data_IF_484552192299
#
_entry.id   IF_484552192299
#
_cell.length_a   1.000
_cell.length_b   1.000
_cell.length_c   1.000
_cell.angle_alpha   90.00
_cell.angle_beta   90.00
_cell.angle_gamma   90.00
#
_symmetry.space_group_name_H-M   'P 1'
#
loop_
_entity.id
_entity.type
_entity.pdbx_description
1 polymer ?
#
# COMPACT_ATOMS: atom_id res chain seq x y z
N UNK A 1 10.17 2.95 43.79
CA UNK A 1 11.04 2.47 44.42
C UNK A 1 12.87 3.68 44.55
N UNK A 2 12.48 4.92 44.03
CA UNK A 2 13.18 5.79 44.22
C UNK A 2 14.67 5.76 43.50
N UNK A 3 14.53 4.79 42.48
CA UNK A 3 16.10 4.78 41.46
C UNK A 3 15.46 5.13 40.21
N UNK A 4 16.74 6.07 39.76
CA UNK A 4 16.89 6.49 38.28
C UNK A 4 16.57 5.44 37.58
N UNK A 5 15.99 5.84 36.49
CA UNK A 5 15.81 4.98 35.03
C UNK A 5 16.68 5.73 34.32
N UNK A 6 17.84 4.60 33.65
CA UNK A 6 18.83 4.55 33.00
C UNK A 6 18.20 5.30 31.89
N UNK A 7 18.75 6.14 31.08
CA UNK A 7 18.11 7.24 30.06
C UNK A 7 16.85 8.28 30.31
N UNK A 8 16.47 7.85 31.31
CA UNK A 8 15.34 8.70 31.53
C UNK A 8 15.45 10.10 31.57
N UNK A 9 16.77 10.92 31.64
CA UNK A 9 16.74 11.88 31.58
C UNK A 9 16.99 12.98 30.28
N UNK A 10 16.17 13.84 29.92
CA UNK A 10 16.37 14.95 29.01
C UNK A 10 16.19 16.21 28.94
N UNK A 11 16.89 16.99 28.53
CA UNK A 11 16.52 18.71 28.31
C UNK A 11 16.16 19.12 27.05
N UNK A 12 15.11 19.93 27.04
CA UNK A 12 14.94 20.75 26.14
C UNK A 12 14.04 19.96 24.72
N UNK A 13 13.00 18.99 25.78
CA UNK A 13 12.11 18.06 24.78
C UNK A 13 11.13 18.92 24.70
N UNK A 14 10.77 18.70 23.19
CA UNK A 14 9.47 19.31 22.44
C UNK A 14 8.38 18.70 22.38
N UNK A 15 7.32 19.09 22.96
CA UNK A 15 5.99 18.26 23.12
C UNK A 15 4.85 19.11 22.64
N UNK A 16 4.19 18.53 21.73
CA UNK A 16 2.88 19.51 21.29
C UNK A 16 1.65 18.97 22.17
N UNK A 17 0.85 19.66 23.20
CA UNK A 17 -0.09 19.23 23.99
C UNK A 17 -1.18 18.40 22.71
N UNK A 18 -1.48 17.41 23.31
CA UNK A 18 -3.03 16.93 22.09
C UNK A 18 -2.88 16.18 20.89
N UNK A 19 -1.18 16.27 20.48
CA UNK A 19 -0.54 15.34 19.56
C UNK A 19 -0.54 13.90 19.84
N UNK A 20 -1.16 13.45 21.14
CA UNK A 20 -0.66 11.89 21.91
C UNK A 20 0.62 11.36 21.43
N UNK A 21 1.56 12.41 21.19
CA UNK A 21 3.01 11.44 21.01
C UNK A 21 3.79 11.37 22.24
N UNK A 22 3.20 11.19 23.36
CA UNK A 22 3.99 10.91 24.76
C UNK A 22 2.27 10.33 25.49
N UNK A 23 2.90 10.00 27.14
CA UNK A 23 1.81 9.60 27.29
C UNK A 23 0.49 10.76 27.88
N UNK A 24 -0.97 10.93 27.78
CA UNK A 24 -2.22 11.15 28.18
C UNK A 24 -1.82 12.23 29.13
N UNK A 25 -1.16 11.03 30.09
CA UNK A 25 -0.97 12.45 31.60
C UNK A 25 0.24 13.04 31.72
N UNK A 26 1.02 13.11 31.23
CA UNK A 26 1.84 14.18 30.45
C UNK A 26 1.42 15.60 30.37
N UNK A 27 0.22 15.09 29.36
CA UNK A 27 -0.05 15.94 28.01
C UNK A 27 -1.20 17.04 29.23
N UNK A 28 -2.18 15.84 29.98
CA UNK A 28 -2.83 16.77 31.20
C UNK A 28 -1.81 17.72 32.37
N UNK A 29 -0.78 17.46 32.56
CA UNK A 29 0.20 17.69 34.04
C UNK A 29 0.45 18.92 33.58
N UNK A 30 0.60 19.07 32.29
CA UNK A 30 1.08 20.64 31.66
C UNK A 30 0.24 21.69 31.63
N UNK A 31 -0.97 21.66 31.59
CA UNK A 31 -2.20 22.42 31.56
C UNK A 31 -2.18 23.24 32.62
N UNK A 32 -1.95 24.61 32.39
CA UNK A 32 -1.89 25.30 33.33
C UNK A 32 -1.24 25.94 34.01
N UNK A 33 0.50 25.63 33.74
CA UNK A 33 1.26 25.25 34.14
C UNK A 33 1.81 26.79 33.43
N UNK A 34 3.28 27.73 34.00
CA UNK A 34 3.82 29.05 33.77
C UNK A 34 5.44 28.55 33.81
N UNK A 35 5.83 29.11 32.49
CA UNK A 35 7.22 29.18 32.47
C UNK A 35 8.18 29.29 33.51
N UNK A 36 8.84 28.14 33.85
CA UNK A 36 9.26 28.35 35.19
C UNK A 36 9.39 27.43 36.19
N UNK A 37 7.81 26.61 36.10
CA UNK A 37 7.66 26.02 36.90
C UNK A 37 8.10 24.40 36.86
N UNK A 38 8.62 24.11 38.10
CA UNK A 38 8.89 22.45 38.23
C UNK A 38 8.12 22.13 39.00
N UNK A 39 7.68 21.13 38.69
CA UNK A 39 6.77 19.82 39.36
C UNK A 39 6.91 18.29 38.51
N UNK A 40 5.98 17.73 39.72
CA UNK A 40 6.42 16.25 39.22
C UNK A 40 5.27 15.80 38.44
N UNK A 41 5.58 14.64 37.42
CA UNK A 41 4.68 14.38 36.76
C UNK A 41 4.30 12.80 36.84
N UNK A 42 3.14 12.57 37.91
CA UNK A 42 3.15 10.79 37.79
C UNK A 42 2.72 10.02 36.67
N UNK A 43 3.27 9.65 36.33
CA UNK A 43 2.24 8.41 34.77
C UNK A 43 2.80 7.10 35.01
N UNK A 44 1.73 6.18 34.12
CA UNK A 44 1.83 4.61 34.55
C UNK A 44 2.01 4.57 33.07
N UNK A 45 3.19 3.93 32.60
CA UNK A 45 3.17 3.36 31.06
C UNK A 45 2.27 2.15 30.71
N UNK A 46 1.64 2.40 29.82
CA UNK A 46 0.90 0.83 29.26
C UNK A 46 1.04 -0.53 28.99
N UNK A 47 0.25 -1.53 28.94
CA UNK A 47 0.57 -2.43 29.32
C UNK A 47 1.42 -2.99 27.64
N UNK A 48 1.25 -2.13 26.53
CA UNK A 48 1.95 -2.40 25.16
C UNK A 48 2.98 -1.57 25.02
N UNK A 49 3.57 -0.97 25.77
CA UNK A 49 4.58 0.34 25.60
C UNK A 49 5.74 -0.62 25.17
N UNK A 50 6.07 0.46 24.18
CA UNK A 50 7.51 -0.44 22.83
C UNK A 50 8.81 -1.02 23.89
N UNK A 51 9.03 -0.50 25.08
CA UNK A 51 9.87 -0.76 25.96
C UNK A 51 9.50 -1.53 26.88
N UNK A 52 9.56 -3.18 27.09
CA UNK A 52 9.37 -4.06 27.80
C UNK A 52 9.41 -3.94 29.34
N UNK A 53 10.59 -3.53 29.22
CA UNK A 53 10.68 -3.13 31.05
C UNK A 53 10.34 -1.96 31.96
N UNK A 54 9.42 -1.37 30.66
CA UNK A 54 8.75 -0.22 31.16
C UNK A 54 6.92 -0.76 31.27
N UNK A 55 6.71 -1.30 30.50
CA UNK A 55 5.27 -1.77 30.80
C UNK A 55 5.21 -2.18 32.70
N UNK A 56 3.61 -1.64 32.12
CA UNK A 56 3.00 -1.31 33.80
C UNK A 56 4.05 -0.48 34.94
N UNK A 57 4.69 0.02 34.61
CA UNK A 57 5.60 0.47 35.58
C UNK A 57 5.13 2.21 35.93
N UNK A 58 4.53 2.31 37.09
CA UNK A 58 4.57 3.77 37.33
C UNK A 58 5.76 4.80 37.77
N UNK A 59 5.95 6.15 36.91
CA UNK A 59 7.02 6.42 37.38
C UNK A 59 7.19 8.41 38.15
N UNK A 60 7.83 8.76 37.79
CA UNK A 60 7.69 9.99 38.40
C UNK A 60 8.56 10.86 37.46
N UNK A 61 8.03 11.83 36.71
CA UNK A 61 9.22 12.63 35.80
C UNK A 61 8.93 14.00 36.54
N UNK A 62 10.28 14.45 37.10
CA UNK A 62 10.52 15.95 37.54
C UNK A 62 10.45 16.79 36.53
N UNK A 63 9.74 17.26 35.93
CA UNK A 63 9.68 18.63 34.98
C UNK A 63 10.15 19.99 35.21
N UNK A 64 10.84 20.67 34.15
CA UNK A 64 10.52 22.37 34.66
C UNK A 64 10.30 22.53 33.14
N UNK A 65 9.11 23.12 33.08
CA UNK A 65 8.65 24.16 32.10
C UNK A 65 9.54 24.99 31.29
N UNK A 66 10.55 24.84 30.42
CA UNK A 66 11.32 25.73 30.08
C UNK A 66 10.73 27.23 28.86
N UNK A 67 9.46 26.42 28.13
CA UNK A 67 9.15 27.53 26.65
C UNK A 67 7.96 26.78 26.51
N UNK A 68 6.87 27.96 26.54
CA UNK A 68 5.51 27.73 25.80
C UNK A 68 6.00 27.97 24.16
N UNK A 69 5.28 27.52 23.00
CA UNK A 69 5.38 28.36 21.70
C UNK A 69 3.69 27.49 21.37
N UNK A 70 2.68 28.83 20.86
CA UNK A 70 1.47 28.77 20.18
C UNK A 70 2.25 28.63 18.85
N UNK A 71 0.83 27.42 18.62
CA UNK A 71 1.55 27.20 17.24
C UNK A 71 -0.01 28.27 16.67
N UNK A 72 0.55 29.21 15.66
CA UNK A 72 -0.50 29.79 15.25
C UNK A 72 -0.67 29.13 13.63
N UNK A 73 -2.09 28.29 13.79
CA UNK A 73 -2.66 27.63 12.15
C UNK A 73 -3.16 29.12 11.30
N UNK A 74 -2.60 28.78 10.47
CA UNK A 74 -3.83 29.36 9.18
C UNK A 74 -5.13 28.76 8.87
N UNK A 75 -6.37 29.54 8.48
CA UNK A 75 -7.35 28.81 8.91
C UNK A 75 -7.34 28.30 7.66
N UNK A 76 -8.54 27.28 7.86
CA UNK A 76 -8.62 26.46 5.84
C UNK A 76 -9.43 27.29 5.41
N UNK A 77 -9.02 27.79 4.74
CA UNK A 77 -10.02 28.71 3.74
C UNK A 77 -9.80 28.72 1.87
N UNK A 78 -10.10 29.61 1.33
CA UNK A 78 -9.74 29.76 -0.04
C UNK A 78 -8.37 30.37 -0.38
N UNK A 79 -7.94 31.04 0.96
CA UNK A 79 -6.63 31.28 0.59
C UNK A 79 -5.27 30.00 1.00
N UNK A 80 -6.25 29.43 1.81
CA UNK A 80 -5.13 28.43 2.27
C UNK A 80 -5.38 27.02 0.96
N UNK A 81 -6.22 27.28 0.32
CA UNK A 81 -6.40 26.07 -0.84
C UNK A 81 -5.73 26.76 -1.97
N UNK A 82 -5.89 28.43 -2.65
CA UNK A 82 -4.90 28.79 -3.26
C UNK A 82 -3.34 28.78 -2.98
N UNK A 83 -2.73 28.82 -1.98
CA UNK A 83 -0.99 28.55 -1.36
C UNK A 83 -0.87 27.43 -1.63
N UNK A 84 -1.29 26.04 -1.39
CA UNK A 84 -0.79 24.58 -1.44
C UNK A 84 -1.53 23.57 -2.23
N UNK A 85 -2.53 24.20 -3.13
CA UNK A 85 -2.80 23.61 -4.04
C UNK A 85 -3.34 24.71 -5.91
N UNK A 86 -3.22 23.54 -6.68
CA UNK A 86 -3.90 24.57 -7.48
C UNK A 86 -5.30 25.06 -8.17
N UNK A 87 -6.28 24.60 -7.11
CA UNK A 87 -7.70 25.01 -6.86
C UNK A 87 -7.32 26.68 -6.30
N UNK A 88 -9.03 27.55 -6.60
CA UNK A 88 -9.00 28.91 -6.36
C UNK A 88 -9.80 28.71 -5.07
N UNK A 89 -10.95 27.70 -5.13
CA UNK A 89 -11.59 27.67 -3.81
C UNK A 89 -11.09 26.12 -3.05
N UNK A 90 -11.47 26.39 -1.48
CA UNK A 90 -11.57 25.38 -0.54
C UNK A 90 -12.57 23.71 -0.92
N UNK A 91 -13.56 24.59 -1.37
CA UNK A 91 -15.05 23.63 -1.57
C UNK A 91 -14.30 22.64 -3.16
N UNK A 92 -13.35 23.53 -3.89
CA UNK A 92 -13.20 22.78 -5.56
C UNK A 92 -12.02 21.31 -4.84
N UNK A 93 -10.95 21.68 -4.01
CA UNK A 93 -9.81 21.35 -3.54
C UNK A 93 -10.64 20.07 -2.78
N UNK A 94 -11.30 19.98 -1.87
CA UNK A 94 -12.20 19.05 -1.26
C UNK A 94 -12.94 18.31 -2.03
N UNK A 95 -13.92 18.66 -3.22
CA UNK A 95 -14.31 18.09 -4.29
C UNK A 95 -13.04 17.10 -5.07
N UNK A 96 -12.10 17.44 -5.46
CA UNK A 96 -11.07 16.67 -5.41
C UNK A 96 -10.37 15.87 -5.04
N UNK A 97 -10.10 15.89 -3.58
CA UNK A 97 -9.75 15.17 -2.56
C UNK A 97 -11.10 14.16 -2.23
N UNK A 98 -12.12 14.07 -2.41
CA UNK A 98 -12.73 13.33 -2.25
C UNK A 98 -13.32 12.40 -3.37
N UNK A 99 -13.51 12.69 -4.80
CA UNK A 99 -13.51 12.30 -5.79
C UNK A 99 -12.36 11.37 -5.85
N UNK A 100 -10.77 11.37 -5.77
CA UNK A 100 -9.17 10.74 -5.12
C UNK A 100 -9.38 9.66 -4.59
N UNK A 101 -10.52 9.97 -3.23
CA UNK A 101 -10.23 8.95 -2.00
C UNK A 101 -11.97 8.03 -2.36
N UNK A 102 -12.69 8.32 -2.95
CA UNK A 102 -13.68 7.60 -3.56
C UNK A 102 -12.79 6.49 -4.85
N UNK A 103 -12.69 6.81 -5.99
CA UNK A 103 -11.22 6.15 -6.91
C UNK A 103 -10.84 5.28 -6.11
N UNK A 104 -9.69 5.45 -5.73
CA UNK A 104 -9.02 4.69 -4.57
C UNK A 104 -9.88 3.56 -3.87
N UNK A 105 -10.65 4.17 -3.51
CA UNK A 105 -11.60 2.92 -2.45
C UNK A 105 -12.43 2.01 -3.16
N UNK A 106 -12.76 2.72 -4.92
CA UNK A 106 -13.63 1.77 -5.42
C UNK A 106 -12.64 0.86 -6.15
N UNK A 107 -11.32 1.11 -6.85
CA UNK A 107 -10.41 0.42 -6.95
C UNK A 107 -9.77 -0.55 -5.80
N UNK A 108 -9.64 -0.17 -4.62
CA UNK A 108 -9.40 -0.99 -3.68
C UNK A 108 -10.42 -2.36 -3.57
N UNK A 109 -11.91 -2.05 -3.84
CA UNK A 109 -12.61 -2.83 -3.04
C UNK A 109 -12.66 -3.58 -4.18
N UNK A 110 -12.42 -3.38 -5.44
CA UNK A 110 -12.66 -4.01 -6.87
C UNK A 110 -11.57 -5.22 -7.03
N UNK A 111 -10.53 -4.85 -6.35
CA UNK A 111 -9.07 -5.86 -6.40
C UNK A 111 -9.19 -7.04 -5.35
N UNK A 112 -9.76 -6.65 -4.30
CA UNK A 112 -10.48 -7.24 -2.96
C UNK A 112 -11.29 -8.23 -3.80
N UNK A 113 -12.66 -7.94 -4.18
CA UNK A 113 -12.94 -8.63 -4.62
C UNK A 113 -13.15 -9.79 -5.91
N UNK A 114 -12.47 -9.46 -6.54
CA UNK A 114 -11.14 -10.26 -7.60
C UNK A 114 -10.78 -11.00 -7.20
N UNK A 115 -9.88 -11.33 -6.21
CA UNK A 115 -8.75 -12.06 -5.36
C UNK A 115 -9.76 -12.57 -4.61
N UNK A 116 -11.23 -12.49 -3.95
CA UNK A 116 -11.73 -13.32 -3.31
C UNK A 116 -12.50 -14.00 -4.21
N UNK A 117 -13.07 -13.85 -4.99
CA UNK A 117 -13.38 -14.38 -6.03
C UNK A 117 -12.59 -15.67 -7.03
N UNK A 118 -11.76 -14.87 -7.30
CA UNK A 118 -10.72 -15.94 -8.60
C UNK A 118 -10.21 -17.06 -7.18
N UNK A 119 -9.76 -16.89 -5.63
CA UNK A 119 -9.28 -17.75 -4.54
C UNK A 119 -10.27 -18.70 -4.75
N UNK A 120 -11.93 -17.99 -4.90
CA UNK A 120 -12.81 -19.00 -4.55
C UNK A 120 -12.77 -20.73 -6.03
N UNK A 121 -12.91 -19.64 -7.08
CA UNK A 121 -13.23 -20.68 -7.91
C UNK A 121 -11.88 -21.71 -8.24
N UNK A 122 -10.58 -20.91 -8.02
CA UNK A 122 -9.40 -21.33 -8.07
C UNK A 122 -9.43 -22.93 -6.91
N UNK A 123 -10.18 -22.68 -5.63
CA UNK A 123 -10.51 -23.82 -4.75
C UNK A 123 -11.11 -24.42 -4.93
N UNK A 124 -12.41 -24.39 -5.68
CA UNK A 124 -13.49 -25.14 -6.16
C UNK A 124 -12.92 -26.19 -7.62
N UNK A 125 -12.06 -25.43 -7.92
CA UNK A 125 -11.40 -26.10 -9.74
C UNK A 125 -9.99 -27.50 -9.16
N UNK A 126 -10.62 -28.22 -10.65
CA UNK A 126 -9.00 -29.28 -10.29
C UNK A 126 -8.04 -28.74 -11.47
N UNK A 127 -6.84 -28.02 -11.30
CA UNK A 127 -6.43 -27.47 -12.15
C UNK A 127 -4.86 -27.80 -12.69
N UNK A 128 -4.51 -28.67 -13.36
CA UNK A 128 -3.84 -29.23 -13.82
C UNK A 128 -2.29 -28.36 -13.95
N UNK A 129 -1.05 -28.69 -13.00
CA UNK A 129 -0.17 -27.18 -13.48
C UNK A 129 1.25 -27.77 -14.29
N UNK A 130 1.49 -27.31 -15.07
CA UNK A 130 2.54 -27.86 -15.88
C UNK A 130 3.93 -27.82 -15.11
N UNK A 131 4.77 -28.78 -14.36
CA UNK A 131 6.19 -28.15 -14.12
C UNK A 131 7.11 -27.61 -14.48
N UNK A 132 7.07 -27.36 -15.61
CA UNK A 132 8.02 -26.65 -16.41
C UNK A 132 7.72 -25.27 -16.67
N UNK A 133 6.48 -25.00 -16.81
CA UNK A 133 5.64 -23.45 -17.02
C UNK A 133 5.75 -22.68 -15.36
N UNK A 134 5.95 -23.74 -14.42
CA UNK A 134 5.65 -23.23 -13.07
C UNK A 134 7.10 -23.06 -12.91
N UNK A 135 8.14 -23.47 -13.08
CA UNK A 135 9.39 -23.27 -12.86
C UNK A 135 9.95 -22.07 -13.70
N UNK A 136 9.33 -22.22 -14.99
CA UNK A 136 9.85 -20.38 -15.96
C UNK A 136 9.50 -19.64 -15.28
N UNK A 137 7.85 -19.35 -14.77
CA UNK A 137 7.48 -18.28 -14.32
C UNK A 137 7.87 -17.88 -12.49
N UNK A 138 8.58 -19.02 -12.01
CA UNK A 138 9.24 -19.13 -10.43
C UNK A 138 10.34 -18.09 -10.71
N UNK A 139 11.20 -18.84 -12.12
CA UNK A 139 12.48 -18.11 -12.28
C UNK A 139 12.01 -16.19 -12.77
N UNK A 140 11.45 -16.02 -13.72
CA UNK A 140 10.96 -14.61 -13.68
C UNK A 140 10.76 -14.17 -12.52
N UNK A 141 9.57 -14.34 -11.83
CA UNK A 141 9.29 -13.51 -10.40
C UNK A 141 10.58 -13.82 -9.64
N UNK A 142 11.43 -14.71 -8.93
CA UNK A 142 12.62 -14.28 -8.65
C UNK A 142 13.95 -13.45 -8.98
N UNK A 143 13.98 -13.25 -10.42
CA UNK A 143 14.78 -12.28 -11.26
C UNK A 143 14.28 -10.80 -10.79
N UNK A 144 12.48 -10.76 -10.88
CA UNK A 144 12.53 -9.71 -10.62
C UNK A 144 12.34 -9.30 -9.42
N UNK A 145 12.56 -9.94 -8.32
CA UNK A 145 12.89 -9.99 -7.29
C UNK A 145 13.83 -9.55 -6.51
N UNK A 146 15.06 -9.75 -7.36
CA UNK A 146 16.29 -9.39 -7.02
C UNK A 146 16.65 -8.40 -8.11
N UNK A 147 16.06 -8.11 -9.14
CA UNK A 147 16.19 -6.33 -9.83
C UNK A 147 15.86 -5.23 -8.74
N UNK A 148 14.22 -5.54 -8.42
CA UNK A 148 13.97 -4.50 -7.39
C UNK A 148 14.82 -4.05 -6.16
N UNK A 149 15.74 -5.28 -5.49
CA UNK A 149 16.39 -5.21 -4.51
C UNK A 149 17.94 -4.37 -5.08
N UNK A 150 18.13 -4.61 -6.16
CA UNK A 150 19.34 -3.99 -7.24
C UNK A 150 18.58 -2.52 -7.00
N UNK A 151 18.11 -2.44 -8.07
CA UNK A 151 17.46 -0.92 -7.97
C UNK A 151 17.09 -0.15 -6.64
N UNK A 152 17.22 -0.80 -5.72
CA UNK A 152 16.76 -0.44 -4.14
C UNK A 152 18.25 -0.20 -3.61
N UNK A 153 19.28 -0.78 -4.00
CA UNK A 153 20.52 -0.79 -3.86
C UNK A 153 20.35 -1.77 -2.42
N UNK A 154 19.73 -2.74 -2.16
CA UNK A 154 19.28 -3.62 -0.97
C UNK A 154 20.25 -4.95 -1.73
N UNK A 155 21.57 -5.16 -0.86
CA UNK A 155 22.12 -6.40 -1.08
C UNK A 155 21.21 -7.51 -0.72
N UNK A 156 20.78 -8.90 -1.24
CA UNK A 156 20.04 -10.25 -0.93
C UNK A 156 20.23 -10.53 0.66
N UNK A 157 21.87 -10.66 0.75
CA UNK A 157 22.11 -11.07 2.21
C UNK A 157 21.32 -9.90 3.38
N UNK A 158 21.34 -8.49 3.22
CA UNK A 158 21.09 -7.39 4.13
C UNK A 158 19.56 -7.69 4.11
N UNK A 159 18.69 -8.09 3.05
CA UNK A 159 17.20 -8.04 2.96
C UNK A 159 16.82 -9.34 3.79
N UNK A 160 17.49 -10.84 3.50
CA UNK A 160 17.20 -11.76 4.43
C UNK A 160 17.31 -11.55 5.64
N UNK A 161 18.88 -10.98 6.06
CA UNK A 161 19.05 -10.38 7.71
C UNK A 161 18.00 -9.94 8.45
N UNK A 162 16.83 -9.07 7.56
CA UNK A 162 16.05 -7.99 7.95
C UNK A 162 14.82 -8.59 8.12
N UNK A 163 14.43 -9.42 7.08
CA UNK A 163 13.06 -10.18 6.77
C UNK A 163 12.85 -11.09 7.77
N UNK A 164 14.16 -12.17 8.30
CA UNK A 164 14.40 -13.17 8.55
C UNK A 164 14.24 -14.51 8.09
N UNK A 165 13.89 -14.14 6.40
CA UNK A 165 14.19 -15.09 5.74
C UNK A 165 15.05 -15.43 5.01
N UNK A 166 15.35 -16.72 4.55
CA UNK A 166 16.06 -17.23 4.14
C UNK A 166 15.66 -17.24 2.16
N UNK A 167 17.01 -17.33 1.46
CA UNK A 167 16.70 -17.36 0.13
C UNK A 167 16.08 -18.41 -0.28
N UNK A 168 16.09 -19.46 0.32
CA UNK A 168 15.51 -20.76 -0.19
C UNK A 168 13.73 -20.63 -0.01
N UNK A 169 13.55 -19.57 0.85
CA UNK A 169 11.66 -19.26 2.01
C UNK A 169 11.57 -18.68 0.50
N UNK A 170 12.51 -17.49 0.12
CA UNK A 170 12.24 -16.49 -0.87
C UNK A 170 11.76 -17.30 -2.03
N UNK A 171 12.64 -18.02 -2.80
CA UNK A 171 11.94 -18.50 -3.79
C UNK A 171 10.81 -19.54 -3.59
N UNK A 172 10.61 -20.17 -2.62
CA UNK A 172 9.92 -21.07 -2.41
C UNK A 172 8.14 -20.27 -2.49
N UNK A 173 8.00 -19.09 -1.56
CA UNK A 173 7.31 -17.56 -1.60
C UNK A 173 7.24 -17.27 -3.54
N UNK A 174 8.00 -17.23 -4.20
CA UNK A 174 7.55 -16.99 -5.70
C UNK A 174 6.98 -17.91 -6.81
N UNK A 175 7.55 -19.51 -5.82
CA UNK A 175 6.72 -20.94 -6.61
C UNK A 175 5.20 -20.86 -6.61
N UNK A 176 5.10 -20.28 -4.99
CA UNK A 176 3.58 -20.22 -4.91
C UNK A 176 2.72 -18.96 -5.38
N UNK A 177 3.63 -18.02 -5.30
CA UNK A 177 3.23 -16.35 -6.61
C UNK A 177 2.70 -17.50 -7.96
N UNK A 178 3.63 -18.16 -8.28
CA UNK A 178 3.80 -18.35 -9.88
C UNK A 178 2.95 -19.17 -9.92
N UNK A 179 2.64 -20.60 -8.84
CA UNK A 179 1.46 -21.66 -8.89
C UNK A 179 -0.13 -20.50 -9.05
N UNK A 180 -0.22 -19.58 -8.13
CA UNK A 180 -1.38 -19.02 -8.19
C UNK A 180 -1.82 -17.84 -9.49
N UNK A 181 -0.39 -17.69 -10.30
CA UNK A 181 -0.78 -16.93 -11.51
C UNK A 181 -1.08 -17.82 -12.59
N UNK A 182 -0.81 -19.09 -12.90
CA UNK A 182 -0.76 -20.24 -13.38
C UNK A 182 -2.18 -20.63 -13.44
N UNK A 183 -2.83 -20.98 -12.28
CA UNK A 183 -3.92 -21.15 -11.60
C UNK A 183 -5.23 -20.37 -12.35
N UNK A 184 -4.92 -18.53 -11.78
CA UNK A 184 -5.86 -17.61 -12.73
C UNK A 184 -5.79 -17.72 -13.98
N UNK A 185 -4.32 -17.43 -14.76
CA UNK A 185 -4.66 -17.33 -15.97
C UNK A 185 -5.34 -19.19 -16.82
N UNK A 186 -5.99 -20.63 -16.68
CA UNK A 186 -6.38 -20.96 -16.69
C UNK A 186 -7.62 -20.66 -16.56
N UNK A 187 -7.96 -20.62 -15.52
CA UNK A 187 -9.46 -20.47 -15.37
C UNK A 187 -10.11 -19.16 -16.01
N UNK A 188 -8.98 -18.35 -16.48
CA UNK A 188 -9.48 -17.14 -17.65
C UNK A 188 -9.83 -17.40 -18.87
N UNK A 189 -8.69 -18.24 -19.43
CA UNK A 189 -8.60 -18.59 -20.42
C UNK A 189 -9.74 -20.35 -20.69
N UNK A 190 -10.03 -20.84 -19.75
CA UNK A 190 -11.25 -21.76 -19.93
C UNK A 190 -12.35 -21.26 -19.74
N UNK A 191 -12.61 -19.99 -18.92
CA UNK A 191 -14.06 -19.37 -19.05
C UNK A 191 -14.02 -18.73 -20.62
N UNK A 192 -13.04 -17.65 -21.06
CA UNK A 192 -13.21 -16.76 -22.14
C UNK A 192 -13.37 -17.89 -23.42
N UNK A 193 -13.05 -19.08 -23.25
CA UNK A 193 -13.10 -20.43 -24.36
C UNK A 193 -14.86 -20.41 -24.11
N UNK A 194 -15.15 -20.80 -22.87
CA UNK A 194 -16.99 -21.63 -22.41
C UNK A 194 -17.28 -20.23 -23.07
N UNK A 195 -17.20 -19.52 -22.84
CA UNK A 195 -18.22 -18.21 -22.89
C UNK A 195 -17.91 -17.33 -24.52
N UNK A 196 -17.29 -17.99 -25.18
CA UNK A 196 -16.50 -17.36 -26.66
C UNK A 196 -16.09 -15.45 -26.59
N UNK A 197 -15.58 -15.33 -25.42
CA UNK A 197 -15.15 -14.33 -25.11
C UNK A 197 -13.85 -14.13 -26.06
N UNK A 198 -13.98 -12.89 -26.63
CA UNK A 198 -12.94 -12.42 -27.59
C UNK A 198 -12.92 -10.89 -27.85
N UNK A 199 -11.85 -10.22 -27.86
CA UNK A 199 -12.01 -8.70 -28.74
C UNK A 199 -11.91 -8.52 -29.85
N UNK A 200 -12.44 -7.49 -29.96
CA UNK A 200 -12.94 -7.17 -31.36
C UNK A 200 -11.35 -6.50 -32.25
N UNK A 201 -11.00 -6.14 -33.29
CA UNK A 201 -10.42 -5.23 -33.98
C UNK A 201 -10.09 -4.01 -33.44
N UNK A 202 -11.35 -3.47 -33.28
CA UNK A 202 -11.62 -1.82 -32.92
C UNK A 202 -11.38 -2.04 -31.49
N UNK A 203 -11.57 -3.21 -30.19
CA UNK A 203 -11.23 -2.93 -29.08
C UNK A 203 -9.40 -2.45 -28.81
N UNK A 204 -8.97 -3.56 -29.78
CA UNK A 204 -7.76 -3.52 -29.75
C UNK A 204 -6.78 -2.32 -30.26
N UNK A 205 -7.70 -1.90 -31.27
CA UNK A 205 -7.23 -0.60 -31.72
C UNK A 205 -7.11 0.47 -30.54
N UNK A 206 -8.38 0.96 -29.83
CA UNK A 206 -8.85 1.55 -29.04
C UNK A 206 -7.64 1.42 -27.71
N UNK A 207 -6.89 0.55 -27.51
CA UNK A 207 -6.41 -0.34 -26.50
C UNK A 207 -5.03 0.57 -26.52
N UNK A 208 -4.27 -0.12 -27.30
CA UNK A 208 -3.55 0.44 -28.45
C UNK A 208 -2.66 1.94 -28.42
N UNK A 209 -3.91 2.48 -28.81
CA UNK A 209 -4.29 3.92 -28.52
C UNK A 209 -3.99 4.63 -27.37
N UNK A 210 -4.84 3.88 -26.23
CA UNK A 210 -4.37 4.10 -25.10
C UNK A 210 -3.23 4.09 -24.19
N UNK A 211 -2.47 3.05 -24.59
CA UNK A 211 -1.24 3.01 -23.87
C UNK A 211 -0.35 3.70 -24.93
N UNK A 212 -0.44 4.54 -26.25
CA UNK A 212 0.35 5.20 -26.62
C UNK A 212 0.31 6.43 -26.06
N UNK A 213 -1.09 6.85 -25.92
CA UNK A 213 -1.26 8.12 -25.04
C UNK A 213 -0.79 8.05 -23.66
N UNK A 214 -0.89 7.00 -23.17
CA UNK A 214 0.04 7.22 -21.89
C UNK A 214 1.55 7.10 -21.68
N UNK A 215 1.96 6.64 -22.45
CA UNK A 215 3.80 6.97 -22.76
C UNK A 215 4.11 8.33 -23.50
N UNK A 216 3.05 8.81 -23.74
CA UNK A 216 3.59 10.52 -24.72
C UNK A 216 3.90 9.97 -25.88
N UNK A 217 3.49 8.69 -26.58
CA UNK A 217 3.76 8.83 -27.70
C UNK A 217 2.86 8.95 -28.64
N UNK A 218 2.90 9.21 -30.34
CA UNK A 218 2.02 9.12 -31.20
C UNK A 218 1.63 7.87 -31.31
N UNK A 219 0.03 7.64 -31.37
CA UNK A 219 -0.65 6.51 -31.84
C UNK A 219 -0.16 5.76 -32.73
N UNK A 220 0.10 6.41 -33.95
CA UNK A 220 0.55 5.90 -35.62
C UNK A 220 1.77 5.22 -35.39
N UNK A 221 2.74 6.09 -34.51
CA UNK A 221 3.97 5.46 -34.55
C UNK A 221 4.25 4.37 -33.94
N UNK A 222 3.74 4.45 -32.59
CA UNK A 222 3.61 3.35 -31.68
C UNK A 222 2.93 1.75 -32.14
N UNK A 223 2.03 1.91 -33.24
CA UNK A 223 1.84 0.74 -33.07
C UNK A 223 2.31 0.39 -34.40
N UNK A 224 3.35 1.22 -34.81
CA UNK A 224 4.15 0.88 -36.40
C UNK A 224 5.63 -0.04 -35.27
N UNK A 225 6.13 0.40 -34.17
CA UNK A 225 7.38 0.06 -33.12
C UNK A 225 7.07 -1.11 -32.96
N UNK A 226 5.57 -1.90 -32.32
CA UNK A 226 5.27 -3.29 -31.70
C UNK A 226 5.83 -4.10 -32.31
N UNK A 227 6.50 -5.42 -31.78
CA UNK A 227 6.17 -6.39 -32.96
C UNK A 227 5.41 -7.09 -32.54
N UNK A 228 4.67 -8.43 -33.84
CA UNK A 228 3.38 -9.28 -33.76
C UNK A 228 3.05 -10.00 -32.24
N UNK A 229 4.10 -10.27 -31.74
CA UNK A 229 4.27 -10.49 -30.31
C UNK A 229 3.84 -9.70 -29.02
N UNK A 230 4.06 -8.38 -29.36
CA UNK A 230 3.78 -7.58 -28.47
C UNK A 230 2.20 -6.70 -28.13
N UNK A 231 1.47 -6.92 -29.78
CA UNK A 231 0.02 -6.98 -29.88
C UNK A 231 -0.29 -8.13 -29.69
N UNK A 232 -0.25 -9.13 -29.71
CA UNK A 232 -0.41 -10.53 -29.23
C UNK A 232 -0.60 -10.55 -27.90
N UNK A 233 0.33 -10.41 -27.08
CA UNK A 233 0.37 -9.99 -25.84
C UNK A 233 -0.71 -9.31 -24.88
N UNK A 234 -1.10 -8.01 -25.68
CA UNK A 234 -1.73 -7.09 -25.49
C UNK A 234 -3.33 -7.47 -25.74
N UNK A 235 -3.26 -8.01 -27.00
CA UNK A 235 -4.59 -8.68 -27.08
C UNK A 235 -4.84 -10.08 -26.15
N UNK A 236 -3.97 -10.63 -25.32
CA UNK A 236 -4.35 -11.58 -24.51
C UNK A 236 -4.69 -11.31 -23.56
N UNK A 237 -3.68 -10.28 -22.54
CA UNK A 237 -4.63 -9.06 -21.82
C UNK A 237 -5.70 -8.67 -21.76
N UNK A 238 -5.66 -8.25 -22.40
CA UNK A 238 -7.31 -7.78 -22.92
C UNK A 238 -8.55 -8.40 -22.59
N UNK A 239 -8.12 -9.69 -23.58
CA UNK A 239 -9.00 -10.70 -23.45
C UNK A 239 -9.58 -11.17 -21.86
N UNK A 240 -8.28 -11.14 -21.33
CA UNK A 240 -7.93 -11.77 -19.88
C UNK A 240 -9.01 -10.99 -18.58
N UNK A 241 -8.83 -9.55 -18.98
CA UNK A 241 -9.35 -8.59 -18.22
C UNK A 241 -11.16 -8.40 -18.67
N UNK A 242 -11.30 -8.58 -19.88
CA UNK A 242 -12.98 -8.79 -20.10
C UNK A 242 -13.69 -9.67 -19.56
N UNK A 243 -12.89 -10.88 -20.06
CA UNK A 243 -13.34 -12.43 -18.81
C UNK A 243 -13.42 -11.96 -17.64
N UNK A 244 -12.34 -11.65 -16.94
CA UNK A 244 -12.36 -11.39 -15.35
C UNK A 244 -13.42 -10.26 -15.13
N UNK A 245 -13.71 -8.88 -16.07
CA UNK A 245 -14.91 -8.29 -16.02
C UNK A 245 -16.44 -9.17 -15.81
N UNK A 246 -16.40 -9.70 -16.20
CA UNK A 246 -18.12 -11.23 -16.92
C UNK A 246 -17.91 -11.70 -15.89
N UNK A 247 -17.24 -12.64 -15.32
CA UNK A 247 -16.72 -13.31 -13.83
C UNK A 247 -17.58 -12.61 -12.78
N UNK A 248 -16.84 -11.04 -12.70
CA UNK A 248 -17.22 -10.42 -11.66
C UNK A 248 -18.85 -10.34 -11.79
N UNK A 249 -18.92 -10.01 -12.75
CA UNK A 249 -20.58 -9.12 -13.81
C UNK A 249 -21.58 -10.44 -13.14
N UNK A 250 -20.91 -11.73 -13.02
CA UNK A 250 -21.52 -12.55 -12.72
C UNK A 250 -21.76 -13.07 -11.55
N UNK A 251 -20.59 -12.45 -10.59
CA UNK A 251 -21.40 -13.01 -8.76
C UNK A 251 -22.25 -12.51 -8.60
N UNK A 252 -22.77 -13.77 -7.89
CA UNK A 252 -24.29 -13.48 -6.83
C UNK A 252 -23.89 -13.10 -5.41
N UNK A 253 -24.54 -11.94 -5.56
CA UNK A 253 -23.94 -11.72 -3.66
C UNK A 253 -25.04 -12.60 -3.15
N UNK A 254 -25.02 -13.40 -2.14
CA UNK A 254 -25.81 -13.76 -0.96
C UNK A 254 -25.90 -12.72 0.05
N UNK A 255 -26.55 -11.86 0.62
CA UNK A 255 -26.78 -10.96 1.73
C UNK A 255 -27.36 -11.77 2.36
#
# INVERSE_FOLDING_TARGET
HGQDIPHGNGSDFALTIGAKAFLPEFDDALIGKNIGDTFDINVTFPTDYRISTMQNRSVVFHTTLKKIRLMDYQPIDDEFAKDFSEYTTLNEWENEIFSHLQARRKTSIQEKLTREVMAKIIADSDIPIDDDMKEEITQIYYDDFLDELEMNQIPLELYCKRSGHTEDEIYADKEQEAIKTIQAQSVLHAVAAAEKISITPEELAEELRAIAIEEDEDPEEFVETLEEEDVENIANQLTMDKTMAFILDSVIYDR
#
